data_IF_707442453711
#
_entry.id   IF_707442453711
#
_cell.length_a   1.000
_cell.length_b   1.000
_cell.length_c   1.000
_cell.angle_alpha   90.00
_cell.angle_beta   90.00
_cell.angle_gamma   90.00
#
_symmetry.space_group_name_H-M   'P 1'
#
loop_
_entity.id
_entity.type
_entity.pdbx_description
1 polymer ?
#
# COMPACT_ATOMS: atom_id res chain seq x y z
N UNK A 1 18.12 -2.35 -6.30
CA UNK A 1 18.13 -3.96 -6.51
C UNK A 1 16.61 -4.29 -7.34
N UNK A 2 15.83 -4.42 -6.04
CA UNK A 2 14.30 -4.74 -6.24
C UNK A 2 13.68 -4.26 -7.65
N UNK A 3 14.12 -2.61 -8.27
CA UNK A 3 13.54 -2.43 -9.29
C UNK A 3 14.05 -2.84 -10.55
N UNK A 4 15.24 -3.22 -10.39
CA UNK A 4 16.16 -3.97 -11.84
C UNK A 4 15.65 -5.14 -11.73
N UNK A 5 15.41 -6.14 -10.42
CA UNK A 5 15.04 -7.62 -10.64
C UNK A 5 13.52 -7.98 -11.28
N UNK A 6 12.60 -6.87 -10.90
CA UNK A 6 11.29 -6.37 -11.41
C UNK A 6 11.22 -6.18 -12.99
N UNK A 7 12.23 -5.57 -13.22
CA UNK A 7 12.20 -4.81 -14.56
C UNK A 7 12.80 -6.50 -15.71
N UNK A 8 14.23 -6.55 -14.95
CA UNK A 8 14.76 -8.24 -15.58
C UNK A 8 13.57 -8.97 -15.66
N UNK A 9 12.63 -8.92 -15.26
CA UNK A 9 11.49 -9.82 -14.97
C UNK A 9 10.39 -9.57 -15.90
N UNK A 10 9.77 -8.65 -15.66
CA UNK A 10 8.66 -7.52 -16.53
C UNK A 10 8.37 -7.77 -18.21
N UNK A 11 10.13 -7.00 -18.60
CA UNK A 11 10.46 -7.06 -20.02
C UNK A 11 10.32 -8.55 -20.57
N UNK A 12 10.66 -9.22 -20.63
CA UNK A 12 10.57 -10.65 -21.38
C UNK A 12 9.14 -11.02 -21.04
N UNK A 13 8.27 -11.07 -20.07
CA UNK A 13 7.33 -11.19 -19.99
C UNK A 13 6.34 -10.63 -21.09
N UNK A 14 6.26 -9.14 -20.96
CA UNK A 14 5.59 -7.98 -21.51
C UNK A 14 6.10 -8.65 -23.37
N UNK A 15 7.09 -8.97 -23.89
CA UNK A 15 7.70 -9.42 -24.89
C UNK A 15 7.09 -10.57 -24.82
N UNK A 16 7.27 -11.95 -24.62
CA UNK A 16 6.18 -13.03 -24.72
C UNK A 16 4.75 -12.59 -25.05
N UNK A 17 4.19 -12.00 -23.88
CA UNK A 17 2.77 -11.27 -24.42
C UNK A 17 2.53 -10.41 -26.15
N UNK A 18 3.56 -9.69 -25.70
CA UNK A 18 3.74 -8.83 -27.38
C UNK A 18 3.39 -10.05 -28.45
N UNK A 19 4.40 -10.90 -28.43
CA UNK A 19 4.50 -12.05 -29.58
C UNK A 19 3.17 -12.64 -29.75
N UNK A 20 2.86 -13.11 -28.31
CA UNK A 20 1.59 -14.38 -28.43
C UNK A 20 0.52 -13.53 -29.06
N UNK A 21 0.26 -12.33 -28.49
CA UNK A 21 -0.78 -11.30 -29.04
C UNK A 21 -0.75 -11.20 -30.83
N UNK A 22 0.20 -11.14 -31.24
CA UNK A 22 0.59 -10.68 -32.82
C UNK A 22 0.76 -12.09 -33.16
N UNK A 23 1.02 -13.11 -32.61
CA UNK A 23 0.78 -14.16 -33.74
C UNK A 23 -0.52 -14.70 -33.63
N UNK A 24 -1.42 -14.47 -32.62
CA UNK A 24 -3.06 -15.07 -32.39
C UNK A 24 -3.69 -13.77 -32.42
N UNK A 25 -3.54 -12.27 -33.60
CA UNK A 25 -3.99 -11.71 -33.93
C UNK A 25 -5.75 -12.05 -34.75
N UNK A 26 -5.11 -13.21 -35.11
CA UNK A 26 -6.66 -14.22 -35.76
C UNK A 26 -7.76 -14.22 -34.58
N UNK A 27 -8.91 -14.72 -35.20
CA UNK A 27 -9.91 -14.56 -34.48
C UNK A 27 -9.74 -16.19 -34.19
N UNK A 28 -9.83 -17.10 -33.23
CA UNK A 28 -9.39 -17.98 -32.71
C UNK A 28 -11.02 -18.50 -31.92
N UNK A 29 -11.30 -19.61 -32.30
CA UNK A 29 -12.17 -20.12 -31.46
C UNK A 29 -11.72 -20.71 -30.08
N UNK A 30 -12.50 -19.80 -28.91
CA UNK A 30 -12.25 -20.33 -27.33
C UNK A 30 -13.27 -20.96 -26.86
N UNK A 31 -13.48 -22.10 -26.51
CA UNK A 31 -14.35 -22.97 -25.45
C UNK A 31 -14.18 -22.44 -23.65
N UNK A 32 -14.55 -22.27 -23.09
CA UNK A 32 -14.39 -21.53 -21.71
C UNK A 32 -15.17 -22.86 -20.69
N UNK A 33 -15.39 -23.71 -21.27
CA UNK A 33 -15.96 -24.84 -20.57
C UNK A 33 -15.35 -25.98 -20.62
N UNK A 34 -14.48 -26.26 -19.31
CA UNK A 34 -13.98 -27.56 -19.21
C UNK A 34 -14.65 -29.06 -19.36
N UNK A 35 -15.79 -28.89 -19.29
CA UNK A 35 -16.33 -30.55 -19.59
C UNK A 35 -16.83 -30.46 -20.74
N UNK A 36 -17.61 -30.03 -21.31
CA UNK A 36 -17.84 -30.01 -22.92
C UNK A 36 -17.22 -28.32 -24.06
N UNK A 37 -16.30 -29.10 -24.39
CA UNK A 37 -16.08 -27.96 -25.78
C UNK A 37 -16.61 -27.64 -26.99
N UNK A 38 -17.83 -28.57 -27.31
CA UNK A 38 -19.05 -28.06 -27.89
C UNK A 38 -19.95 -27.38 -27.28
N UNK A 39 -19.47 -27.02 -26.34
CA UNK A 39 -20.93 -25.87 -25.37
C UNK A 39 -20.79 -24.88 -26.26
N UNK A 40 -21.95 -24.58 -26.64
CA UNK A 40 -21.95 -23.07 -27.36
C UNK A 40 -21.97 -22.05 -26.72
N UNK A 41 -22.96 -22.24 -25.59
CA UNK A 41 -22.95 -20.95 -24.25
C UNK A 41 -21.91 -20.52 -24.14
N UNK A 42 -20.64 -20.85 -23.87
CA UNK A 42 -19.27 -20.74 -23.20
C UNK A 42 -18.23 -20.65 -24.25
N UNK A 43 -18.88 -20.48 -25.97
CA UNK A 43 -18.04 -20.61 -26.54
C UNK A 43 -17.93 -18.77 -27.59
N UNK A 44 -16.69 -18.25 -27.88
CA UNK A 44 -16.33 -16.77 -28.01
C UNK A 44 -15.47 -17.14 -29.40
N UNK A 45 -15.55 -16.79 -30.42
CA UNK A 45 -15.28 -16.30 -31.88
C UNK A 45 -14.15 -14.94 -31.59
N UNK A 46 -13.01 -14.59 -30.64
CA UNK A 46 -11.89 -13.99 -30.78
C UNK A 46 -11.19 -13.87 -30.68
N UNK A 47 -9.98 -12.93 -30.73
CA UNK A 47 -8.68 -13.17 -30.89
C UNK A 47 -8.17 -13.21 -29.61
N UNK A 48 -7.08 -14.32 -29.06
CA UNK A 48 -6.71 -14.57 -27.94
C UNK A 48 -6.33 -13.33 -26.86
N UNK A 49 -5.77 -12.64 -27.62
CA UNK A 49 -4.95 -11.48 -26.71
C UNK A 49 -6.24 -11.06 -26.04
N UNK A 50 -7.36 -10.81 -26.07
CA UNK A 50 -8.40 -9.90 -25.52
C UNK A 50 -8.36 -11.13 -23.91
N UNK A 51 -8.43 -12.45 -23.77
CA UNK A 51 -8.62 -13.26 -22.76
C UNK A 51 -7.43 -12.88 -22.11
N UNK A 52 -6.00 -13.07 -23.01
CA UNK A 52 -4.59 -12.94 -22.28
C UNK A 52 -5.17 -10.98 -21.24
N UNK A 53 -5.03 -9.91 -21.92
CA UNK A 53 -4.48 -8.91 -21.84
C UNK A 53 -5.91 -8.44 -20.50
N UNK A 54 -6.97 -9.40 -20.72
CA UNK A 54 -8.04 -9.09 -19.63
C UNK A 54 -8.01 -10.30 -18.26
N UNK A 55 -7.23 -10.88 -18.49
CA UNK A 55 -6.85 -11.80 -17.07
C UNK A 55 -5.69 -10.84 -16.41
N UNK A 56 -4.56 -10.74 -17.29
CA UNK A 56 -3.44 -10.33 -16.63
C UNK A 56 -4.37 -8.80 -16.05
N UNK A 57 -4.92 -7.72 -16.72
CA UNK A 57 -5.58 -6.31 -16.22
C UNK A 57 -6.50 -6.81 -15.23
N UNK A 58 -7.20 -7.76 -15.05
CA UNK A 58 -7.85 -7.90 -14.11
C UNK A 58 -7.25 -8.80 -12.56
N UNK A 59 -5.89 -9.37 -12.92
CA UNK A 59 -4.83 -9.23 -11.98
C UNK A 59 -4.25 -8.25 -11.38
N UNK A 60 -3.87 -7.42 -12.16
CA UNK A 60 -3.41 -6.05 -11.60
C UNK A 60 -4.46 -5.35 -10.57
N UNK A 61 -5.56 -5.38 -10.75
CA UNK A 61 -7.00 -4.41 -10.49
C UNK A 61 -6.87 -5.33 -9.28
N UNK A 62 -6.40 -6.62 -9.15
CA UNK A 62 -7.20 -7.15 -7.69
C UNK A 62 -5.64 -7.22 -7.26
N UNK A 63 -4.45 -7.59 -7.39
CA UNK A 63 -3.18 -7.22 -7.00
C UNK A 63 -3.29 -5.57 -6.30
N UNK A 64 -3.80 -4.67 -7.03
CA UNK A 64 -3.92 -3.12 -6.39
C UNK A 64 -4.94 -3.39 -5.38
N UNK A 65 -6.11 -3.74 -5.50
CA UNK A 65 -7.06 -3.73 -4.61
C UNK A 65 -6.43 -4.25 -3.19
N UNK A 66 -5.67 -5.58 -3.04
CA UNK A 66 -5.27 -6.12 -2.37
C UNK A 66 -4.05 -5.44 -1.50
N UNK A 67 -3.20 -4.52 -2.33
CA UNK A 67 -2.19 -3.82 -1.87
C UNK A 67 -2.58 -2.39 -0.70
N UNK A 68 -3.50 -1.83 -1.56
CA UNK A 68 -4.50 -1.35 -1.15
C UNK A 68 -5.13 -1.86 0.23
N UNK A 69 -5.97 -2.37 0.31
CA UNK A 69 -6.36 -3.08 2.06
C UNK A 69 -5.37 -3.05 2.80
N UNK A 70 -3.91 -3.88 2.31
CA UNK A 70 -2.97 -4.21 3.07
C UNK A 70 -2.35 -2.50 3.42
N UNK A 71 -2.21 -1.72 2.87
CA UNK A 71 -1.28 -0.32 3.51
C UNK A 71 -2.46 0.31 3.98
N UNK A 72 -3.82 0.49 3.66
CA UNK A 72 -4.46 0.94 4.68
C UNK A 72 -4.52 1.01 6.52
N UNK A 73 -4.44 -0.34 6.46
CA UNK A 73 -4.31 -0.71 7.98
C UNK A 73 -2.99 0.65 8.52
N UNK A 74 -1.95 0.79 7.88
CA UNK A 74 -0.92 1.39 8.64
C UNK A 74 -1.18 2.70 8.61
N UNK A 75 -2.12 3.37 7.31
CA UNK A 75 -2.22 4.95 7.77
C UNK A 75 -2.67 5.34 8.63
N UNK A 76 -3.58 4.52 9.77
CA UNK A 76 -4.19 4.36 10.75
C UNK A 76 -3.22 4.37 11.91
N UNK A 77 -2.27 3.42 12.24
CA UNK A 77 -1.19 3.43 13.06
C UNK A 77 -0.24 4.51 12.88
N UNK A 78 -0.22 4.79 11.71
CA UNK A 78 1.41 6.02 11.77
C UNK A 78 0.39 7.47 11.92
N UNK A 79 -0.62 7.74 12.37
CA UNK A 79 -1.39 8.63 12.72
C UNK A 79 -1.25 8.26 14.88
N UNK A 80 -1.55 7.62 14.64
CA UNK A 80 -1.52 6.86 16.44
C UNK A 80 0.19 7.06 16.60
N UNK A 81 0.71 6.80 16.16
CA UNK A 81 2.67 6.42 16.57
C UNK A 81 3.08 7.92 16.53
N UNK A 82 2.48 8.60 15.39
CA UNK A 82 3.04 10.19 15.51
C UNK A 82 2.15 10.85 16.28
N UNK A 83 1.36 10.89 17.38
CA UNK A 83 0.46 11.31 18.36
C UNK A 83 1.29 10.99 19.36
N UNK A 84 1.50 9.97 19.51
CA UNK A 84 2.45 9.47 21.19
C UNK A 84 3.76 9.71 20.87
N UNK A 85 4.48 9.89 20.04
CA UNK A 85 6.04 10.61 19.34
C UNK A 85 5.86 12.03 19.60
N UNK A 86 4.57 12.73 19.85
CA UNK A 86 4.59 14.00 19.63
C UNK A 86 4.86 14.41 21.31
N UNK A 87 3.66 13.77 21.97
CA UNK A 87 3.70 13.77 23.55
C UNK A 87 4.58 13.12 24.31
N UNK A 88 5.37 12.50 23.88
CA UNK A 88 6.77 11.74 24.55
C UNK A 88 7.80 13.15 24.18
N UNK A 89 8.16 13.66 23.34
CA UNK A 89 8.85 14.54 23.26
C UNK A 89 8.09 16.14 23.68
N UNK A 90 7.04 15.91 23.88
CA UNK A 90 6.72 17.52 24.64
C UNK A 90 6.97 17.08 25.47
N UNK A 91 6.98 16.02 26.78
CA UNK A 91 7.17 15.81 28.28
C UNK A 91 8.91 15.86 28.54
N UNK A 92 9.41 15.27 27.34
CA UNK A 92 10.76 15.08 27.42
C UNK A 92 11.48 16.55 27.27
N UNK A 93 10.95 17.48 26.40
CA UNK A 93 11.04 18.87 26.37
C UNK A 93 10.73 19.67 27.61
N UNK A 94 9.39 19.24 28.31
CA UNK A 94 9.24 20.00 29.75
C UNK A 94 10.30 19.30 30.56
N UNK A 95 10.74 18.22 31.18
CA UNK A 95 11.78 17.62 31.89
C UNK A 95 13.04 18.59 31.57
N UNK A 96 13.19 18.47 30.42
CA UNK A 96 14.94 18.91 30.08
C UNK A 96 14.70 20.48 30.77
N UNK A 97 13.76 21.15 30.38
CA UNK A 97 13.30 22.84 30.98
C UNK A 97 13.52 22.87 32.49
N UNK A 98 12.79 22.00 33.51
CA UNK A 98 13.09 21.90 34.84
C UNK A 98 14.10 21.39 34.98
N UNK A 99 14.90 20.49 34.66
CA UNK A 99 16.79 20.24 34.76
C UNK A 99 17.69 21.50 34.53
N UNK A 100 16.85 22.15 33.36
CA UNK A 100 17.84 23.16 33.20
C UNK A 100 17.37 24.48 34.21
N UNK A 101 16.84 24.30 34.94
CA UNK A 101 16.16 25.27 35.74
C UNK A 101 15.35 26.22 35.28
N UNK A 102 15.00 26.51 34.68
CA UNK A 102 14.37 27.55 33.44
C UNK A 102 12.75 28.11 34.37
N UNK A 103 12.59 26.89 35.64
CA UNK A 103 11.14 27.23 36.31
C UNK A 103 11.35 26.88 37.68
N UNK A 104 11.98 27.57 37.89
CA UNK A 104 12.07 27.48 39.72
C UNK A 104 10.58 27.94 40.22
N UNK A 105 10.05 26.59 41.10
CA UNK A 105 8.71 26.47 41.60
C UNK A 105 9.03 27.77 42.49
N UNK A 106 8.03 28.80 41.96
CA UNK A 106 8.10 30.11 43.42
C UNK A 106 7.39 29.85 44.62
N UNK A 107 8.35 29.37 45.64
CA UNK A 107 8.17 29.47 46.85
C UNK A 107 7.38 30.50 47.09
N UNK A 108 6.02 30.57 47.89
CA UNK A 108 5.03 31.88 48.10
C UNK A 108 6.37 32.36 49.59
N UNK A 109 6.32 33.88 49.28
CA UNK A 109 7.56 34.52 49.63
C UNK A 109 6.58 34.32 51.85
N UNK A 110 7.77 34.27 52.67
CA UNK A 110 7.17 33.94 53.82
C UNK A 110 6.21 35.37 54.35
N UNK A 111 5.08 35.27 55.01
CA UNK A 111 3.93 36.48 54.84
C UNK A 111 4.74 36.65 56.59
N UNK A 112 5.36 37.92 56.74
CA UNK A 112 6.52 38.70 57.58
C UNK A 112 5.23 39.09 58.46
N UNK A 113 3.82 38.58 58.85
CA UNK A 113 2.62 39.61 59.70
C UNK A 113 2.01 38.99 60.83
N UNK A 114 2.88 38.17 61.73
CA UNK A 114 2.87 37.77 62.73
C UNK A 114 3.97 37.65 64.00
N UNK A 115 4.72 39.11 63.84
CA UNK A 115 5.61 39.02 65.21
C UNK A 115 5.24 40.62 66.04
N UNK A 116 3.99 40.89 66.52
CA UNK A 116 3.91 41.83 67.48
C UNK A 116 2.84 40.69 68.20
#
# INVERSE_FOLDING_TARGET
MARFLRNLLLIPIAALLVVLAVANRHSTLISLNPFNPEDPMLTFNIPVFWLLFGAVGLGVVLGGVATWMRQGRFRKEARVQRREANQLKHEADSLRKVAQGDIAPGLPSPDHKKAA
#
